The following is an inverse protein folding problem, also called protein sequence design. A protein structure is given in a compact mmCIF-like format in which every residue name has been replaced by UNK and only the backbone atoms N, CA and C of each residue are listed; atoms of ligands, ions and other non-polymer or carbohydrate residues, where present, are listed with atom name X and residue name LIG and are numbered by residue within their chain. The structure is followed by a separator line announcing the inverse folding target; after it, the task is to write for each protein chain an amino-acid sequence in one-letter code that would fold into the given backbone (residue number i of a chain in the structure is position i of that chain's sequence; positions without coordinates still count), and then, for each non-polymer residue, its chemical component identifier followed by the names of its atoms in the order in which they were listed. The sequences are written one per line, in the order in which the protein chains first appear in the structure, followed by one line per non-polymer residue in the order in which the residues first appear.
data_IF_341614950113
#
_entry.id   IF_341614950113
#
_cell.length_a   1.000
_cell.length_b   1.000
_cell.length_c   1.000
_cell.angle_alpha   90.00
_cell.angle_beta   90.00
_cell.angle_gamma   90.00
#
_symmetry.space_group_name_H-M   'P 1'
#
loop_
_entity.id
_entity.type
_entity.pdbx_description
1 polymer ?
#
# COMPACT_ATOMS: atom_id res chain seq x y z
N UNK A 1 -2.82 62.56 13.96
CA UNK A 1 -2.70 61.15 13.56
C UNK A 1 -3.93 60.34 13.52
N UNK A 2 -4.63 59.39 13.01
CA UNK A 2 -5.64 58.75 12.96
C UNK A 2 -5.86 58.18 11.98
N UNK A 3 -5.00 56.92 11.39
CA UNK A 3 -5.45 56.15 10.10
C UNK A 3 -6.50 55.13 9.95
N UNK A 4 -7.64 55.67 10.54
CA UNK A 4 -8.79 54.51 10.66
C UNK A 4 -9.24 53.11 9.67
N UNK A 5 -8.81 52.42 9.04
CA UNK A 5 -8.64 51.94 8.61
C UNK A 5 -10.41 51.58 7.81
N UNK A 6 -10.99 51.88 6.33
CA UNK A 6 -11.39 51.68 5.73
C UNK A 6 -11.70 50.28 5.63
N UNK A 7 -11.10 48.91 5.97
CA UNK A 7 -11.63 47.98 5.99
C UNK A 7 -12.43 47.41 6.85
N UNK A 8 -12.49 48.71 8.08
CA UNK A 8 -13.27 48.17 9.54
C UNK A 8 -15.34 48.54 8.29
N UNK A 9 -15.19 49.18 7.65
CA UNK A 9 -16.11 49.40 6.52
C UNK A 9 -17.67 48.01 6.22
N UNK A 10 -16.68 47.25 5.86
CA UNK A 10 -17.45 46.04 5.27
C UNK A 10 -18.03 45.26 5.58
N UNK A 11 -17.73 45.29 7.45
CA UNK A 11 -17.75 44.62 8.27
C UNK A 11 -19.60 43.78 8.59
N UNK A 12 -19.88 43.12 8.29
CA UNK A 12 -21.50 42.46 8.21
C UNK A 12 -21.97 42.38 10.16
N UNK A 13 -21.17 43.08 10.66
CA UNK A 13 -21.27 42.83 12.51
C UNK A 13 -22.77 43.60 12.79
N UNK A 14 -23.11 44.01 12.18
CA UNK A 14 -24.45 44.62 12.49
C UNK A 14 -25.49 44.82 11.49
N UNK A 15 -25.67 43.85 10.64
CA UNK A 15 -26.20 43.54 9.69
C UNK A 15 -26.74 41.89 9.68
N UNK A 16 -25.94 41.56 10.35
CA UNK A 16 -26.60 39.87 10.77
C UNK A 16 -26.27 39.51 12.49
N UNK A 17 -26.54 38.42 12.97
CA UNK A 17 -26.71 38.25 13.98
C UNK A 17 -25.45 37.64 14.88
N UNK A 18 -25.18 38.04 16.14
CA UNK A 18 -23.47 38.20 16.31
C UNK A 18 -22.70 36.26 16.18
N UNK A 19 -23.68 35.26 16.34
CA UNK A 19 -23.26 34.01 16.56
C UNK A 19 -22.79 33.97 14.42
N UNK A 20 -22.91 34.90 13.91
CA UNK A 20 -22.82 34.67 12.45
C UNK A 20 -21.66 35.71 12.10
N UNK A 21 -20.59 35.58 13.39
CA UNK A 21 -19.44 36.32 12.89
C UNK A 21 -18.39 35.28 12.30
N UNK A 22 -17.62 35.82 11.25
CA UNK A 22 -17.04 34.95 10.32
C UNK A 22 -17.27 33.66 9.45
N UNK A 23 -18.72 33.79 9.45
CA UNK A 23 -19.30 32.53 8.85
C UNK A 23 -19.61 33.10 7.01
N UNK A 24 -18.96 32.28 6.53
CA UNK A 24 -18.44 31.74 4.74
C UNK A 24 -18.84 30.58 4.58
N UNK A 25 -19.36 30.64 3.11
CA UNK A 25 -19.28 29.60 2.29
C UNK A 25 -20.99 28.62 3.19
N UNK A 26 -21.60 29.42 3.40
CA UNK A 26 -23.33 29.13 3.69
C UNK A 26 -24.02 29.69 2.74
N UNK A 27 -24.94 28.79 2.19
CA UNK A 27 -25.63 28.79 0.47
C UNK A 27 -26.06 30.42 0.80
N UNK A 28 -27.10 30.54 1.72
CA UNK A 28 -27.78 32.22 2.12
C UNK A 28 -28.19 32.20 3.29
N UNK A 29 -27.55 32.92 3.80
CA UNK A 29 -27.26 33.80 5.24
C UNK A 29 -28.40 34.52 5.79
N UNK A 30 -29.32 35.24 5.22
CA UNK A 30 -30.63 35.64 5.30
C UNK A 30 -31.46 34.30 5.26
N UNK A 31 -31.32 33.53 5.23
CA UNK A 31 -32.40 31.94 5.65
C UNK A 31 -32.15 32.04 7.36
N UNK A 32 -31.52 32.14 8.06
CA UNK A 32 -31.23 31.99 9.25
C UNK A 32 -31.53 33.32 10.24
N UNK A 33 -31.23 33.79 9.78
CA UNK A 33 -31.82 35.31 10.63
C UNK A 33 -33.94 35.29 10.55
N UNK A 34 -34.29 34.46 9.83
CA UNK A 34 -35.84 34.14 9.57
C UNK A 34 -36.53 32.88 10.02
N UNK A 35 -35.77 31.63 10.20
CA UNK A 35 -36.26 30.30 10.88
C UNK A 35 -36.80 30.85 11.92
N UNK A 36 -37.73 31.36 12.77
CA UNK A 36 -38.09 31.85 13.78
C UNK A 36 -39.86 32.27 13.55
N UNK A 37 -39.61 32.42 11.71
CA UNK A 37 -41.24 32.63 11.43
C UNK A 37 -42.04 31.08 11.18
N UNK A 38 -43.68 31.39 11.48
CA UNK A 38 -43.73 29.87 11.42
C UNK A 38 -43.81 28.54 10.64
N UNK A 39 -44.00 29.82 8.94
CA UNK A 39 -43.78 29.23 7.67
C UNK A 39 -42.88 29.26 7.26
N UNK A 40 -41.38 29.58 7.65
CA UNK A 40 -39.87 28.93 7.40
C UNK A 40 -39.42 27.83 8.51
N UNK A 41 -39.94 28.29 9.98
CA UNK A 41 -39.49 26.94 10.37
C UNK A 41 -39.99 25.96 10.13
N UNK A 42 -41.70 25.35 9.61
CA UNK A 42 -42.02 24.51 8.84
C UNK A 42 -41.35 24.08 7.96
N UNK A 43 -40.58 24.85 6.30
CA UNK A 43 -39.96 25.01 5.78
C UNK A 43 -38.72 24.19 6.38
N UNK A 44 -37.94 24.77 6.70
CA UNK A 44 -36.59 24.07 7.64
C UNK A 44 -37.11 22.39 8.16
N UNK A 45 -38.41 22.46 9.17
CA UNK A 45 -38.63 21.22 9.62
C UNK A 45 -38.88 19.87 8.10
N UNK A 46 -39.34 20.34 7.34
CA UNK A 46 -39.49 19.69 5.81
C UNK A 46 -38.22 19.48 5.52
N UNK A 47 -37.57 20.70 5.09
CA UNK A 47 -36.32 20.44 4.66
C UNK A 47 -35.22 19.46 5.21
N UNK A 48 -35.18 19.03 6.21
CA UNK A 48 -34.73 18.30 7.64
C UNK A 48 -35.13 16.76 7.10
N UNK A 49 -36.22 16.75 7.16
CA UNK A 49 -37.43 15.65 6.34
C UNK A 49 -36.96 14.98 5.08
N UNK A 50 -36.63 16.00 4.02
CA UNK A 50 -36.04 15.62 2.75
C UNK A 50 -34.43 15.53 2.77
N UNK A 51 -34.16 16.16 3.62
CA UNK A 51 -32.10 15.21 3.49
C UNK A 51 -32.34 13.86 4.16
N UNK A 52 -33.57 13.18 4.68
CA UNK A 52 -33.27 12.50 5.82
C UNK A 52 -32.94 11.88 6.76
N UNK A 53 -32.18 10.98 7.19
CA UNK A 53 -31.29 10.64 8.30
C UNK A 53 -32.29 11.01 9.47
N UNK A 54 -33.48 11.25 9.69
CA UNK A 54 -34.00 11.41 10.73
C UNK A 54 -35.34 10.87 10.94
N UNK A 55 -35.79 10.13 12.54
CA UNK A 55 -36.72 9.66 12.22
C UNK A 55 -38.05 10.80 13.18
N UNK A 56 -37.77 11.29 13.38
CA UNK A 56 -38.65 12.59 14.12
C UNK A 56 -38.39 14.06 13.28
N UNK A 57 -39.39 14.76 13.62
CA UNK A 57 -39.53 16.38 12.87
C UNK A 57 -38.17 17.02 14.15
N UNK A 58 -37.40 17.79 13.29
CA UNK A 58 -36.26 18.61 13.30
C UNK A 58 -36.09 19.91 13.03
N UNK A 59 -35.69 20.53 14.20
CA UNK A 59 -35.51 22.24 13.46
C UNK A 59 -33.63 22.03 14.06
N UNK A 60 -33.03 22.96 13.14
CA UNK A 60 -31.60 23.31 13.37
C UNK A 60 -31.59 24.03 14.64
N UNK A 61 -31.00 24.50 15.66
CA UNK A 61 -30.77 25.17 16.82
C UNK A 61 -30.38 26.81 16.31
N UNK A 62 -31.27 27.46 16.76
CA UNK A 62 -31.03 29.23 16.37
C UNK A 62 -30.09 29.82 16.34
N UNK A 63 -28.72 29.61 16.86
CA UNK A 63 -27.69 29.79 16.40
C UNK A 63 -26.30 29.20 15.48
N UNK A 64 -27.26 28.31 14.58
CA UNK A 64 -26.25 27.35 13.40
C UNK A 64 -27.04 28.09 12.35
N UNK A 65 -26.27 28.08 10.93
CA UNK A 65 -26.49 27.90 9.68
C UNK A 65 -26.13 26.86 9.56
N UNK A 66 -24.86 26.38 9.52
CA UNK A 66 -24.70 24.73 8.80
C UNK A 66 -25.34 23.74 9.72
N UNK A 67 -25.68 22.48 8.93
CA UNK A 67 -25.70 21.17 10.00
C UNK A 67 -24.95 21.00 10.76
N UNK A 68 -25.68 20.80 12.14
CA UNK A 68 -25.03 20.33 13.37
C UNK A 68 -23.55 18.86 13.34
N UNK A 69 -22.87 19.01 13.94
CA UNK A 69 -21.35 18.17 13.66
C UNK A 69 -22.22 16.68 13.88
N UNK A 70 -23.37 16.28 14.76
CA UNK A 70 -23.24 15.32 14.80
C UNK A 70 -24.78 14.52 14.02
N UNK A 71 -25.68 16.01 13.05
CA UNK A 71 -26.34 15.66 12.33
C UNK A 71 -25.55 15.15 10.51
N UNK A 72 -24.52 16.30 10.51
CA UNK A 72 -23.86 16.00 9.13
C UNK A 72 -22.96 14.81 9.42
N UNK A 73 -22.63 14.29 10.34
CA UNK A 73 -21.94 13.29 11.00
C UNK A 73 -22.60 11.96 10.26
N UNK A 74 -24.26 11.81 10.94
CA UNK A 74 -25.06 11.01 10.96
C UNK A 74 -25.60 10.65 9.33
N UNK A 75 -25.56 12.11 8.47
CA UNK A 75 -25.77 12.04 7.00
C UNK A 75 -25.02 11.29 6.48
N UNK A 76 -23.43 11.94 6.46
CA UNK A 76 -22.37 11.05 5.54
C UNK A 76 -22.09 9.94 5.83
N UNK A 77 -22.42 9.24 7.14
CA UNK A 77 -22.33 7.57 7.39
C UNK A 77 -23.90 7.01 6.51
N UNK A 78 -24.68 7.64 6.74
CA UNK A 78 -26.00 7.25 6.15
C UNK A 78 -25.93 7.21 4.50
N UNK A 79 -24.92 8.05 3.55
CA UNK A 79 -25.00 8.30 2.40
C UNK A 79 -24.51 7.21 2.08
N UNK A 80 -25.29 6.25 0.92
CA UNK A 80 -24.62 5.40 0.24
C UNK A 80 -23.29 5.48 -0.32
N UNK A 81 -22.58 4.83 -0.81
CA UNK A 81 -21.40 4.72 -1.65
C UNK A 81 -21.79 5.06 -3.17
N UNK A 82 -21.43 5.91 -3.63
CA UNK A 82 -21.58 5.78 -5.47
C UNK A 82 -21.10 4.36 -6.20
N UNK A 83 -20.49 3.77 -5.59
CA UNK A 83 -20.29 1.98 -5.73
C UNK A 83 -20.80 0.87 -5.13
N UNK A 84 -21.80 0.54 -5.91
CA UNK A 84 -22.36 -0.27 -5.28
C UNK A 84 -22.74 -1.85 -5.72
N UNK A 85 -22.16 -2.13 -4.87
CA UNK A 85 -21.95 -3.90 -5.28
C UNK A 85 -20.74 -4.31 -6.08
N UNK A 86 -19.43 -4.22 -5.19
CA UNK A 86 -17.87 -4.56 -5.45
C UNK A 86 -17.82 -5.64 -6.00
N UNK A 87 -17.09 -5.82 -7.21
CA UNK A 87 -17.37 -7.48 -7.99
C UNK A 87 -15.72 -7.65 -7.69
N UNK A 88 -14.49 -6.79 -7.81
CA UNK A 88 -12.87 -6.83 -7.50
C UNK A 88 -12.68 -7.02 -5.93
N UNK A 89 -11.40 -7.61 -5.81
CA UNK A 89 -10.80 -6.81 -4.22
C UNK A 89 -10.47 -5.77 -4.32
N UNK A 90 -10.24 -5.03 -5.30
CA UNK A 90 -9.27 -4.03 -5.10
C UNK A 90 -10.66 -3.21 -4.94
N UNK A 91 -11.91 -3.13 -5.84
CA UNK A 91 -13.14 -2.70 -5.45
C UNK A 91 -13.91 -2.70 -4.11
N UNK A 92 -13.61 -3.48 -3.00
CA UNK A 92 -13.76 -3.83 -1.60
C UNK A 92 -12.89 -3.14 -0.88
N UNK A 93 -11.84 -2.72 -1.34
CA UNK A 93 -10.19 -2.48 -0.34
C UNK A 93 -10.71 -1.02 -1.14
N UNK A 94 -11.07 -0.05 -2.34
CA UNK A 94 -11.52 1.27 -2.40
C UNK A 94 -12.41 1.86 -1.66
N UNK A 95 -13.67 0.86 -1.14
CA UNK A 95 -14.74 1.52 -0.27
C UNK A 95 -14.21 1.11 1.17
N UNK A 96 -13.22 0.50 1.77
CA UNK A 96 -12.80 0.34 2.76
C UNK A 96 -11.57 1.60 2.86
N UNK A 97 -10.85 2.19 1.75
CA UNK A 97 -10.30 3.26 1.74
C UNK A 97 -11.35 5.00 2.07
N UNK A 98 -12.10 4.63 1.20
CA UNK A 98 -13.31 5.51 1.88
C UNK A 98 -13.70 5.50 3.17
N UNK A 99 -14.22 4.75 3.81
CA UNK A 99 -14.37 4.33 5.36
C UNK A 99 -13.67 5.09 6.41
N UNK A 100 -12.27 4.71 5.91
CA UNK A 100 -11.12 4.74 6.52
C UNK A 100 -10.46 6.03 6.83
N UNK A 101 -9.98 6.54 5.48
CA UNK A 101 -9.88 8.05 5.21
C UNK A 101 -10.91 9.12 4.67
N UNK A 102 -11.35 9.34 4.21
CA UNK A 102 -13.04 10.09 3.78
C UNK A 102 -13.92 10.14 4.78
N UNK A 103 -13.49 9.60 5.66
CA UNK A 103 -14.57 9.68 7.34
C UNK A 103 -15.14 10.98 7.63
N UNK A 104 -15.93 11.47 8.02
CA UNK A 104 -16.41 12.92 8.32
C UNK A 104 -15.88 13.29 9.29
N UNK A 105 -15.02 14.48 8.81
CA UNK A 105 -13.78 15.27 10.10
C UNK A 105 -12.89 14.22 10.11
N UNK A 106 -12.59 13.26 9.70
CA UNK A 106 -11.41 11.98 9.67
C UNK A 106 -9.90 12.89 9.75
N UNK A 107 -9.62 12.25 11.18
CA UNK A 107 -7.75 13.08 11.23
C UNK A 107 -6.82 12.33 10.53
N UNK A 108 -7.29 10.85 9.91
CA UNK A 108 -6.29 10.00 9.56
C UNK A 108 -5.59 9.47 8.08
N UNK A 109 -4.39 9.41 7.92
CA UNK A 109 -3.71 10.28 6.74
C UNK A 109 -3.40 8.42 6.17
N UNK A 110 -3.88 8.60 4.78
CA UNK A 110 -2.75 7.38 4.57
C UNK A 110 -1.50 6.88 4.37
N UNK A 111 -1.16 6.10 4.39
CA UNK A 111 0.59 5.54 4.22
C UNK A 111 1.11 5.35 3.16
N UNK A 112 2.22 5.07 2.82
CA UNK A 112 2.32 4.41 1.19
C UNK A 112 1.92 2.91 1.38
N UNK A 113 2.21 2.22 2.70
CA UNK A 113 2.10 1.19 2.45
C UNK A 113 0.42 0.90 2.27
N UNK A 114 -0.55 1.73 2.42
CA UNK A 114 -2.10 1.27 2.20
C UNK A 114 -2.20 1.39 0.78
N UNK A 115 -0.98 2.45 -0.21
CA UNK A 115 -1.00 2.37 -1.39
C UNK A 115 -0.62 1.40 -2.08
N UNK A 116 0.57 0.76 -1.84
CA UNK A 116 1.26 -0.53 -2.07
C UNK A 116 0.07 -1.36 -2.48
N UNK A 117 -0.72 -1.74 -1.15
CA UNK A 117 -1.83 -2.95 -0.67
C UNK A 117 -2.83 -2.57 -2.20
N UNK A 118 -3.08 -1.61 -2.42
CA UNK A 118 -4.08 -0.95 -3.81
C UNK A 118 -3.46 -0.90 -5.40
N UNK A 119 -2.24 -0.84 -4.93
CA UNK A 119 -1.33 -1.40 -6.30
C UNK A 119 -1.45 -3.12 -6.67
N UNK A 120 -1.05 -3.91 -5.69
CA UNK A 120 -1.05 -4.90 -5.39
C UNK A 120 -2.86 -5.88 -5.99
N UNK A 121 -3.64 -5.45 -5.90
CA UNK A 121 -5.36 -5.54 -5.94
C UNK A 121 -5.08 -5.10 -6.89
N UNK A 122 -4.30 -4.73 -8.17
CA UNK A 122 -4.57 -4.53 -9.31
C UNK A 122 -4.86 -5.74 -10.43
N UNK A 123 -5.81 -5.56 -10.61
CA UNK A 123 -6.32 -7.33 -11.82
C UNK A 123 -6.47 -6.71 -13.17
N UNK A 124 -7.72 -5.88 -13.15
CA UNK A 124 -8.22 -5.38 -14.49
C UNK A 124 -7.99 -4.15 -14.76
N UNK A 125 -7.82 -3.80 -16.08
CA UNK A 125 -7.90 -2.39 -16.34
C UNK A 125 -8.43 -1.17 -16.10
N UNK A 126 -9.74 -1.18 -15.19
CA UNK A 126 -10.42 -0.74 -14.68
C UNK A 126 -9.79 -0.19 -12.34
N UNK A 127 -9.49 -1.26 -12.51
CA UNK A 127 -8.65 -1.37 -10.87
C UNK A 127 -7.60 -0.46 -11.14
N UNK A 128 -6.51 -0.64 -12.02
CA UNK A 128 -5.69 0.97 -12.55
C UNK A 128 -5.87 1.50 -12.00
N UNK A 129 -7.15 2.07 -12.99
CA UNK A 129 -7.50 3.65 -12.83
C UNK A 129 -8.55 4.15 -11.45
N UNK A 130 -9.09 2.97 -10.73
CA UNK A 130 -9.18 3.25 -9.10
C UNK A 130 -7.92 3.47 -8.29
N UNK A 131 -6.34 2.88 -8.54
CA UNK A 131 -5.21 2.55 -8.04
C UNK A 131 -4.49 4.24 -8.28
N UNK A 132 -4.54 4.41 -9.38
CA UNK A 132 -4.37 5.62 -10.02
C UNK A 132 -4.75 7.07 -9.53
N UNK A 133 -6.20 6.90 -8.69
CA UNK A 133 -7.26 7.80 -8.39
C UNK A 133 -6.17 8.25 -7.26
N UNK A 134 -6.39 7.06 -6.39
CA UNK A 134 -5.82 7.01 -5.05
C UNK A 134 -4.51 7.98 -5.08
N UNK A 135 -3.03 7.04 -5.97
CA UNK A 135 -2.27 7.70 -5.83
C UNK A 135 -2.16 9.12 -6.14
N UNK A 136 -2.81 9.56 -6.71
CA UNK A 136 -3.57 11.08 -7.22
C UNK A 136 -3.72 11.67 -5.67
N UNK A 137 -4.81 10.84 -4.82
CA UNK A 137 -5.64 11.47 -3.48
C UNK A 137 -4.68 11.19 -2.57
N UNK A 138 -3.26 10.64 -2.89
CA UNK A 138 -2.11 10.80 -1.67
C UNK A 138 -0.96 11.46 -1.73
N UNK A 139 -0.73 11.98 -3.17
CA UNK A 139 0.14 12.98 -3.65
C UNK A 139 -0.56 14.62 -3.79
N UNK A 140 -1.67 14.78 -4.58
CA UNK A 140 -2.41 16.00 -4.41
C UNK A 140 -3.19 16.81 -2.83
N UNK A 141 -3.74 15.49 -1.97
CA UNK A 141 -4.76 15.91 -0.90
C UNK A 141 -4.13 15.93 0.23
N UNK A 142 -3.16 14.49 0.39
CA UNK A 142 -2.56 14.38 1.94
C UNK A 142 -1.51 14.82 1.40
N UNK A 143 -0.42 14.81 0.75
CA UNK A 143 0.75 15.51 0.33
C UNK A 143 1.80 13.96 0.90
N UNK A 144 1.88 12.88 0.71
CA UNK A 144 1.95 12.01 1.29
C UNK A 144 3.66 12.30 0.89
N UNK A 145 4.77 11.77 0.73
CA UNK A 145 5.61 11.02 0.80
C UNK A 145 6.18 9.40 0.44
N UNK A 146 6.10 9.21 -0.85
CA UNK A 146 6.00 8.07 -1.39
C UNK A 146 7.35 7.04 -0.75
N UNK A 147 7.08 5.93 -0.41
CA UNK A 147 8.61 5.11 -0.36
C UNK A 147 9.50 4.66 -1.44
N UNK A 148 10.72 4.48 -1.67
CA UNK A 148 12.17 4.31 -2.07
C UNK A 148 11.41 2.98 -3.24
N UNK A 149 10.61 2.03 -3.04
CA UNK A 149 9.99 1.15 -3.83
C UNK A 149 8.76 1.39 -4.45
N UNK A 150 8.06 2.51 -4.04
CA UNK A 150 6.39 2.85 -4.79
C UNK A 150 6.85 2.74 -6.38
N UNK A 151 7.95 3.36 -6.87
CA UNK A 151 7.93 3.36 -8.13
C UNK A 151 7.70 1.70 -9.15
N UNK A 152 8.54 0.79 -8.34
CA UNK A 152 8.71 -0.59 -8.89
C UNK A 152 7.48 -1.41 -8.35
N UNK A 153 6.70 -1.19 -7.08
CA UNK A 153 4.99 -2.27 -7.50
C UNK A 153 4.16 -1.45 -8.00
N UNK A 154 4.32 -0.17 -8.30
CA UNK A 154 3.47 0.72 -9.44
C UNK A 154 3.48 -0.12 -11.03
N UNK A 155 4.77 -0.11 -11.27
CA UNK A 155 5.51 -0.31 -12.39
C UNK A 155 4.91 -2.10 -12.90
N UNK A 156 5.26 -2.67 -11.20
CA UNK A 156 4.34 -4.22 -11.47
C UNK A 156 2.71 -4.07 -11.94
N UNK A 157 2.20 -3.26 -10.74
CA UNK A 157 0.93 -3.00 -11.39
C UNK A 157 0.71 -2.80 -12.67
N UNK A 158 1.14 -1.66 -13.49
CA UNK A 158 1.02 -1.68 -15.15
C UNK A 158 1.65 -2.49 -15.52
N UNK A 159 2.12 -3.58 -15.17
CA UNK A 159 2.72 -4.76 -16.40
C UNK A 159 1.34 -5.80 -16.16
N UNK A 160 0.68 -6.17 -15.18
CA UNK A 160 -0.07 -6.88 -14.21
C UNK A 160 -1.33 -6.56 -15.67
N UNK A 161 -1.32 -5.34 -16.24
CA UNK A 161 -2.42 -5.09 -17.26
C UNK A 161 -1.96 -4.86 -18.05
N UNK A 162 -0.96 -4.90 -18.89
CA UNK A 162 -0.28 -4.95 -20.38
C UNK A 162 -0.44 -3.35 -20.05
N UNK A 163 -0.35 -2.26 -19.51
CA UNK A 163 -0.44 -0.76 -19.57
C UNK A 163 0.75 -0.13 -18.98
N UNK A 164 1.87 -0.40 -20.56
CA UNK A 164 3.24 -0.04 -20.50
C UNK A 164 2.97 1.54 -20.80
N UNK A 165 2.38 1.88 -21.05
CA UNK A 165 1.97 3.39 -21.80
C UNK A 165 2.18 4.49 -20.39
N UNK A 166 1.15 4.02 -19.62
CA UNK A 166 1.03 4.39 -18.25
C UNK A 166 2.46 4.37 -17.47
N UNK A 167 3.43 3.27 -17.31
CA UNK A 167 4.58 3.54 -16.57
C UNK A 167 5.52 4.64 -17.32
N UNK A 168 5.52 4.22 -18.95
CA UNK A 168 6.47 5.38 -19.53
C UNK A 168 6.03 6.72 -19.26
N UNK A 169 5.23 6.98 -19.05
CA UNK A 169 4.44 8.30 -18.91
C UNK A 169 4.80 8.53 -17.38
N UNK A 170 4.38 7.81 -16.22
CA UNK A 170 5.12 7.53 -15.19
C UNK A 170 6.61 8.38 -15.04
N UNK A 171 7.26 7.71 -15.84
CA UNK A 171 8.84 8.01 -15.81
C UNK A 171 9.30 9.46 -16.17
N UNK A 172 8.06 9.69 -17.38
CA UNK A 172 8.43 11.11 -17.97
C UNK A 172 8.45 12.49 -16.85
N UNK A 173 7.34 12.25 -16.06
CA UNK A 173 6.29 12.75 -14.92
C UNK A 173 6.46 12.77 -13.27
N UNK A 174 7.85 11.54 -13.21
CA UNK A 174 8.09 11.20 -11.89
C UNK A 174 7.97 12.21 -10.62
N UNK A 175 8.18 13.40 -11.16
CA UNK A 175 8.25 14.30 -10.12
C UNK A 175 7.27 14.90 -9.50
N UNK A 176 6.26 15.47 -10.29
CA UNK A 176 5.17 15.62 -10.62
C UNK A 176 4.01 14.48 -9.94
N UNK A 177 4.00 13.49 -10.11
CA UNK A 177 3.48 11.87 -9.26
C UNK A 177 3.87 11.75 -8.05
N UNK A 178 4.98 12.19 -7.69
CA UNK A 178 5.81 12.41 -6.41
C UNK A 178 6.93 11.47 -6.21
N UNK A 179 7.07 10.35 -7.62
CA UNK A 179 8.15 9.28 -7.30
C UNK A 179 9.47 9.91 -7.48
N UNK A 180 10.02 10.53 -5.78
CA UNK A 180 11.17 10.31 -6.11
C UNK A 180 12.47 9.93 -6.12
N UNK A 181 12.58 8.56 -5.98
CA UNK A 181 13.13 7.37 -6.53
C UNK A 181 12.80 6.58 -7.12
N UNK A 182 13.77 6.43 -8.35
CA UNK A 182 13.30 5.37 -9.67
C UNK A 182 14.80 4.79 -10.09
N UNK A 183 14.28 3.32 -9.78
CA UNK A 183 15.61 2.75 -9.83
C UNK A 183 15.88 2.07 -11.39
N UNK A 184 17.76 2.54 -11.60
CA UNK A 184 18.35 2.44 -13.09
C UNK A 184 17.69 1.29 -13.46
N UNK A 185 17.15 0.08 -13.08
CA UNK A 185 16.86 -1.14 -13.80
C UNK A 185 15.59 -0.75 -14.59
N UNK A 186 14.57 -0.03 -13.57
CA UNK A 186 13.06 0.12 -14.10
C UNK A 186 13.34 1.09 -15.12
N UNK A 187 14.20 1.99 -15.11
CA UNK A 187 14.34 3.13 -16.05
C UNK A 187 14.94 2.49 -17.68
N UNK A 188 15.75 1.93 -17.47
CA UNK A 188 16.32 1.32 -18.81
C UNK A 188 15.37 0.20 -19.38
N UNK A 189 14.76 -0.91 -18.36
CA UNK A 189 13.30 -1.71 -19.19
C UNK A 189 12.43 -0.66 -19.66
N UNK A 190 12.07 0.38 -19.20
CA UNK A 190 11.05 1.14 -19.69
C UNK A 190 11.65 2.13 -21.27
N UNK A 191 12.72 2.26 -21.41
CA UNK A 191 13.40 2.44 -22.77
C UNK A 191 13.59 1.75 -23.11
N UNK A 192 13.94 0.61 -22.77
CA UNK A 192 14.21 -0.18 -24.03
C UNK A 192 15.41 -1.02 -24.08
N UNK A 193 16.47 -0.08 -22.89
CA UNK A 193 17.74 -0.39 -23.06
C UNK A 193 17.92 -1.87 -22.41
N UNK A 194 17.28 -2.28 -21.45
CA UNK A 194 16.97 -3.56 -20.82
C UNK A 194 15.83 -4.39 -20.95
N UNK A 195 15.68 -5.93 -20.83
CA UNK A 195 14.39 -6.63 -21.36
C UNK A 195 13.98 -6.87 -19.90
N UNK A 196 14.73 -6.92 -18.47
CA UNK A 196 14.04 -6.73 -17.40
C UNK A 196 14.11 -5.63 -16.56
N UNK A 197 13.01 -5.63 -15.28
CA UNK A 197 13.53 -4.76 -14.67
C UNK A 197 13.66 -5.20 -13.15
N UNK A 198 13.06 -6.06 -12.59
CA UNK A 198 13.53 -6.49 -11.45
C UNK A 198 14.36 -7.99 -11.69
N UNK A 199 15.36 -8.41 -10.54
CA UNK A 199 15.45 -9.94 -10.53
C UNK A 199 15.21 -10.06 -9.08
N UNK A 200 14.62 -11.22 -8.83
CA UNK A 200 13.95 -12.00 -7.86
C UNK A 200 15.22 -12.17 -7.08
N UNK A 201 15.44 -11.86 -5.51
CA UNK A 201 16.03 -12.22 -4.60
C UNK A 201 15.88 -13.73 -3.85
N UNK A 202 14.43 -14.28 -3.89
CA UNK A 202 13.97 -15.67 -3.97
C UNK A 202 14.47 -16.63 -4.77
N UNK A 203 13.90 -16.33 -5.88
CA UNK A 203 14.22 -17.00 -7.05
C UNK A 203 15.24 -17.05 -8.40
N UNK A 204 16.03 -15.71 -7.83
CA UNK A 204 17.40 -15.56 -8.74
C UNK A 204 16.79 -15.41 -10.20
N UNK A 205 15.36 -15.52 -10.19
CA UNK A 205 14.85 -15.04 -11.90
C UNK A 205 14.86 -14.01 -12.25
N UNK A 206 14.28 -13.48 -13.45
CA UNK A 206 14.22 -12.38 -13.92
C UNK A 206 12.98 -12.01 -14.37
N UNK A 207 12.73 -10.50 -14.25
CA UNK A 207 11.12 -10.35 -14.59
C UNK A 207 10.64 -9.19 -15.62
N UNK A 208 10.06 -9.65 -16.58
CA UNK A 208 9.25 -10.20 -16.67
C UNK A 208 9.40 -11.24 -16.51
N UNK A 209 8.90 -13.04 -16.75
CA UNK A 209 9.11 -14.14 -16.55
C UNK A 209 9.33 -14.47 -18.50
N UNK A 210 8.64 -14.16 -19.42
CA UNK A 210 9.12 -14.34 -20.49
C UNK A 210 10.77 -14.13 -21.49
N UNK A 211 11.20 -13.26 -20.76
CA UNK A 211 12.54 -12.88 -20.82
C UNK A 211 13.19 -13.87 -19.59
N UNK A 212 13.08 -14.64 -18.71
CA UNK A 212 13.61 -15.25 -18.17
C UNK A 212 14.09 -16.80 -18.58
N UNK A 213 12.92 -17.11 -19.41
CA UNK A 213 13.48 -18.15 -20.23
C UNK A 213 14.45 -17.89 -20.77
N UNK A 214 14.89 -16.99 -21.41
CA UNK A 214 15.51 -17.04 -22.79
C UNK A 214 16.97 -16.60 -21.64
N UNK A 215 17.07 -15.87 -20.86
CA UNK A 215 18.47 -15.47 -19.78
C UNK A 215 18.87 -16.53 -19.36
N UNK A 216 17.83 -17.36 -18.33
CA UNK A 216 18.60 -18.39 -17.38
C UNK A 216 18.57 -19.52 -18.00
N UNK A 217 18.15 -19.99 -18.99
CA UNK A 217 18.36 -20.97 -20.05
C UNK A 217 20.06 -20.79 -20.74
N UNK A 218 20.50 -19.53 -20.96
CA UNK A 218 21.79 -19.15 -21.63
C UNK A 218 23.05 -18.86 -20.11
N UNK A 219 22.54 -19.25 -19.32
CA UNK A 219 22.95 -19.32 -18.03
C UNK A 219 23.04 -20.90 -17.86
N UNK A 220 22.47 -21.66 -17.70
CA UNK A 220 22.79 -22.84 -17.49
C UNK A 220 23.12 -23.36 -18.39
N UNK A 221 23.45 -23.34 -20.18
CA UNK A 221 24.00 -24.04 -20.80
C UNK A 221 25.42 -23.24 -21.01
N UNK A 222 25.38 -22.05 -20.55
CA UNK A 222 26.92 -21.15 -19.95
C UNK A 222 27.64 -22.49 -18.79
N UNK A 223 26.95 -23.07 -17.73
CA UNK A 223 27.60 -22.99 -17.26
C UNK A 223 27.80 -24.93 -17.62
N UNK A 224 27.79 -25.24 -18.19
CA UNK A 224 27.97 -26.92 -18.88
C UNK A 224 29.20 -26.32 -20.13
N UNK A 225 29.17 -25.86 -20.49
CA UNK A 225 30.40 -25.15 -21.69
C UNK A 225 31.75 -24.95 -20.78
N UNK A 226 31.54 -24.78 -19.58
CA UNK A 226 32.75 -24.05 -18.60
C UNK A 226 33.27 -25.29 -18.18
N UNK A 227 32.32 -26.79 -17.58
CA UNK A 227 32.84 -27.25 -17.57
C UNK A 227 34.03 -28.56 -17.97
N UNK A 228 33.46 -28.62 -19.51
CA UNK A 228 34.25 -29.39 -20.56
C UNK A 228 35.19 -28.71 -21.13
N UNK A 229 35.56 -27.44 -20.81
CA UNK A 229 37.25 -26.75 -21.06
C UNK A 229 38.66 -26.96 -20.31
N UNK A 230 38.17 -27.37 -18.87
CA UNK A 230 39.07 -27.85 -18.13
C UNK A 230 39.81 -28.99 -18.02
N UNK A 231 39.63 -30.07 -18.60
CA UNK A 231 40.55 -30.90 -18.68
C UNK A 231 41.20 -31.43 -19.68
N UNK A 232 42.96 -31.22 -19.78
CA UNK A 232 43.58 -31.74 -20.20
C UNK A 232 45.12 -31.69 -21.16
N UNK A 233 46.04 -30.32 -20.24
CA UNK A 233 47.08 -30.61 -20.27
C UNK A 233 48.29 -30.60 -18.76
N UNK A 234 49.16 -31.62 -18.66
CA UNK A 234 50.08 -31.56 -17.55
C UNK A 234 51.77 -31.66 -18.72
N UNK A 235 52.73 -31.21 -18.72
CA UNK A 235 53.64 -30.96 -18.09
C UNK A 235 54.90 -30.07 -17.69
N UNK A 236 55.99 -30.54 -17.18
CA UNK A 236 56.71 -29.68 -16.14
C UNK A 236 58.72 -29.04 -16.59
N UNK A 237 59.20 -28.44 -15.83
CA UNK A 237 60.20 -28.26 -15.81
C UNK A 237 60.13 -26.38 -15.34
N UNK A 238 60.82 -25.82 -14.33
CA UNK A 238 62.56 -25.72 -13.84
C UNK A 238 62.18 -24.47 -14.40
N UNK A 239 63.42 -23.38 -13.54
CA UNK A 239 63.80 -23.79 -12.79
C UNK A 239 64.02 -22.11 -11.79
N UNK A 240 64.03 -22.20 -10.14
CA UNK A 240 65.03 -20.99 -9.31
C UNK A 240 65.17 -19.31 -9.84
N UNK A 241 65.88 -18.93 -9.06
CA UNK A 241 65.69 -18.63 -7.30
C UNK A 241 65.50 -17.43 -6.60
N UNK A 242 65.24 -16.90 -5.27
CA UNK A 242 65.45 -16.20 -4.75
C UNK A 242 64.67 -15.99 -2.92
N UNK A 243 65.76 -16.33 -2.41
CA UNK A 243 64.85 -16.56 -0.82
C UNK A 243 65.13 -15.04 0.04
N UNK A 244 65.28 -15.22 1.11
CA UNK A 244 63.92 -15.68 2.36
C UNK A 244 63.59 -14.24 2.97
N UNK A 245 62.81 -14.41 4.47
CA UNK A 245 62.71 -13.64 5.28
C UNK A 245 61.93 -14.56 6.52
N UNK A 246 62.43 -14.85 7.81
CA UNK A 246 61.88 -15.62 8.61
C UNK A 246 61.06 -15.20 9.82
N UNK A 247 60.08 -15.38 10.05
CA UNK A 247 59.62 -15.50 11.78
C UNK A 247 58.33 -16.37 12.49
N UNK A 248 59.01 -17.55 13.12
CA UNK A 248 58.17 -18.58 13.37
C UNK A 248 57.82 -18.28 14.83
N UNK A 249 56.37 -18.92 15.62
CA UNK A 249 56.05 -19.39 16.93
C UNK A 249 55.16 -20.44 16.37
N UNK A 250 55.69 -21.80 17.26
CA UNK A 250 54.52 -22.96 17.36
C UNK A 250 53.24 -22.01 18.32
N UNK A 251 52.47 -23.56 18.95
CA UNK A 251 52.11 -24.92 18.74
C UNK A 251 50.36 -25.21 18.66
N UNK A 252 49.85 -25.89 18.02
CA UNK A 252 49.83 -27.61 18.14
C UNK A 252 48.81 -28.28 17.47
N UNK A 253 48.75 -29.16 17.34
CA UNK A 253 47.71 -30.71 17.41
C UNK A 253 46.29 -30.07 17.22
N UNK A 254 45.38 -30.71 17.18
CA UNK A 254 45.17 -31.71 15.73
C UNK A 254 43.69 -32.16 15.63
N UNK A 255 43.31 -32.64 13.92
CA UNK A 255 44.01 -33.42 13.24
C UNK A 255 42.80 -34.70 12.23
N UNK A 256 43.03 -34.92 11.36
CA UNK A 256 42.00 -35.85 10.44
C UNK A 256 40.59 -35.39 10.37
N UNK A 257 39.86 -35.90 9.11
CA UNK A 257 40.29 -35.97 8.35
C UNK A 257 38.20 -36.82 7.60
N UNK A 258 38.15 -36.82 6.43
CA UNK A 258 37.30 -36.33 5.64
C UNK A 258 35.83 -37.79 6.21
N UNK A 259 34.53 -37.40 6.23
CA UNK A 259 33.05 -37.97 6.06
C UNK A 259 31.66 -37.09 6.20
N UNK A 260 31.47 -36.90 5.07
CA UNK A 260 30.20 -37.83 4.61
C UNK A 260 29.59 -38.32 5.68
N UNK A 261 28.30 -37.33 6.11
CA UNK A 261 27.35 -38.12 6.82
C UNK A 261 26.27 -37.08 6.89
N UNK A 262 26.32 -35.73 6.48
CA UNK A 262 24.85 -34.67 7.39
C UNK A 262 23.29 -35.16 6.41
N UNK A 263 23.48 -36.20 5.98
CA UNK A 263 21.94 -36.67 5.15
C UNK A 263 21.17 -37.40 6.15
N UNK A 264 21.88 -38.22 7.58
CA UNK A 264 21.26 -39.28 8.26
C UNK A 264 20.44 -38.12 9.38
N UNK A 265 20.84 -37.10 9.46
CA UNK A 265 20.46 -36.15 10.70
C UNK A 265 19.33 -35.52 10.16
N UNK A 266 18.93 -35.07 9.32
CA UNK A 266 17.97 -34.55 8.56
C UNK A 266 16.58 -35.32 8.93
N UNK A 267 16.20 -36.60 8.40
CA UNK A 267 15.87 -37.71 8.14
C UNK A 267 15.03 -37.75 9.66
N UNK A 268 16.12 -38.08 10.33
CA UNK A 268 15.79 -38.66 11.80
C UNK A 268 15.18 -37.45 12.89
N UNK A 269 15.51 -35.96 12.35
CA UNK A 269 14.82 -34.95 13.43
C UNK A 269 13.21 -34.66 12.45
N UNK A 270 13.11 -35.29 11.13
CA UNK A 270 11.78 -35.23 10.70
C UNK A 270 10.90 -36.10 11.03
N UNK A 271 11.29 -37.91 11.01
CA UNK A 271 10.84 -39.12 11.67
C UNK A 271 10.13 -38.50 13.23
N UNK A 272 11.12 -37.81 14.01
CA UNK A 272 10.50 -37.25 15.34
C UNK A 272 9.68 -36.31 15.29
N UNK A 273 9.57 -35.50 14.50
CA UNK A 273 9.24 -34.24 14.67
C UNK A 273 7.05 -34.46 14.17
N UNK A 274 7.00 -35.77 12.88
CA UNK A 274 5.73 -36.51 12.70
C UNK A 274 5.61 -37.34 13.82
N UNK A 275 6.23 -37.88 14.75
CA UNK A 275 5.46 -38.64 15.56
C UNK A 275 5.58 -38.09 16.58
N UNK A 276 5.64 -36.71 17.20
CA UNK A 276 5.41 -35.68 17.79
C UNK A 276 4.11 -34.66 17.49
N UNK A 277 3.60 -34.87 16.60
CA UNK A 277 2.27 -34.45 15.80
C UNK A 277 1.38 -35.30 16.17
N UNK A 278 1.56 -36.46 15.71
CA UNK A 278 0.83 -37.93 15.50
C UNK A 278 0.49 -38.02 17.13
N UNK A 279 1.04 -37.70 17.96
CA UNK A 279 1.23 -37.50 20.24
C UNK A 279 -0.19 -36.40 19.82
N UNK A 280 0.48 -35.46 19.81
CA UNK A 280 -0.97 -34.45 19.77
C UNK A 280 -2.19 -34.41 19.23
N UNK A 281 -1.95 -34.60 17.87
CA UNK A 281 -3.27 -35.16 17.40
C UNK A 281 -3.84 -35.99 17.86
N UNK A 282 -3.95 -36.95 18.14
CA UNK A 282 -4.03 -38.20 18.80
C UNK A 282 -4.47 -37.81 20.74
N UNK A 283 -3.91 -36.70 21.08
CA UNK A 283 -4.00 -36.53 22.76
C UNK A 283 -5.40 -35.33 22.71
N UNK A 284 -5.41 -34.45 21.70
CA UNK A 284 -6.35 -33.62 21.02
C UNK A 284 -8.02 -34.60 20.82
N UNK A 285 -7.40 -35.51 20.27
CA UNK A 285 -8.79 -36.25 19.63
C UNK A 285 -9.44 -36.94 20.63
N UNK A 286 -8.98 -37.06 21.99
CA UNK A 286 -8.99 -38.11 23.25
C UNK A 286 -9.71 -37.21 24.31
N UNK A 287 -9.89 -35.06 24.28
CA UNK A 287 -10.82 -34.87 25.00
C UNK A 287 -12.45 -34.39 24.90
N UNK A 288 -12.90 -35.33 23.65
CA UNK A 288 -13.76 -35.28 22.60
C UNK A 288 -15.04 -35.50 23.24
N UNK A 289 -14.94 -36.62 24.05
CA UNK A 289 -15.79 -37.79 24.35
C UNK A 289 -16.25 -38.29 25.65
N UNK A 290 -16.52 -37.78 26.84
CA UNK A 290 -17.61 -38.87 27.55
C UNK A 290 -18.25 -37.76 28.65
N UNK A 291 -19.86 -37.99 27.97
CA UNK A 291 -20.80 -37.77 28.89
C UNK A 291 -21.01 -36.33 30.53
N UNK A 292 -22.29 -36.07 30.00
CA UNK A 292 -23.08 -36.13 31.51
C UNK A 292 -24.55 -36.15 31.39
N UNK A 293 -25.59 -36.62 30.44
CA UNK A 293 -26.85 -36.27 30.34
C UNK A 293 -27.49 -37.46 31.99
N UNK A 294 -27.85 -36.52 33.32
CA UNK A 294 -28.18 -37.06 34.49
C UNK A 294 -28.66 -36.31 35.15
N UNK A 295 -29.90 -35.20 35.10
CA UNK A 295 -30.93 -34.72 36.15
C UNK A 295 -31.45 -33.78 35.85
#
# INVERSE_FOLDING_TARGET
MLCTSQALLASLRYRRPYWMLFLKGADNWKIYTVIQQPDHQRTEMLYQAWLGGLDRPYVRPKCMAHQPVWLSKKRHLLQKARLEGPETSMEKYVLEWYKKFHSFQGTDRPTAEDLHTAFDLVERPLDLSYACQLLNQCRNHYYIRLSDDSFEIFLEACLRVDRKDCASYALQHADELGFWHVSGNCRRYLAGEQTWYKRSTVDLLYYPLEENAERNAAVTSGATASAAAASGKVREGEEMEGAPQTSATTSETSGSAESEDDAGATDSEIARLQAELEALEKEMGAEGSDDTGKN
#
